data_IF_890242139313
#
_entry.id   IF_890242139313
#
_cell.length_a   1.000
_cell.length_b   1.000
_cell.length_c   1.000
_cell.angle_alpha   90.00
_cell.angle_beta   90.00
_cell.angle_gamma   90.00
#
_symmetry.space_group_name_H-M   'P 1'
#
loop_
_entity.id
_entity.type
_entity.pdbx_description
1 polymer ?
#
# COMPACT_ATOMS: atom_id res chain seq x y z
N UNK A 1 -9.59 -7.54 11.61
CA UNK A 1 -10.39 -8.12 11.82
C UNK A 1 -11.38 -8.29 10.71
N UNK A 2 -11.53 -10.17 10.78
CA UNK A 2 -12.18 -10.71 9.25
C UNK A 2 -13.80 -9.60 9.10
N UNK A 3 -13.84 -10.14 7.60
CA UNK A 3 -14.77 -9.34 7.03
C UNK A 3 -15.92 -10.29 7.00
N UNK A 4 -16.88 -9.85 7.10
CA UNK A 4 -18.17 -10.62 6.77
C UNK A 4 -18.50 -10.81 5.17
N UNK A 5 -19.56 -12.15 4.85
CA UNK A 5 -19.49 -12.51 3.38
C UNK A 5 -20.38 -11.05 3.31
N UNK A 6 -21.07 -10.30 3.91
CA UNK A 6 -21.92 -9.22 3.38
C UNK A 6 -20.95 -7.72 2.51
N UNK A 7 -19.54 -7.77 4.14
CA UNK A 7 -19.12 -6.59 3.66
C UNK A 7 -17.57 -7.13 2.35
N UNK A 8 -17.51 -8.49 1.93
CA UNK A 8 -16.62 -8.93 1.33
C UNK A 8 -17.69 -8.41 -0.19
N UNK A 9 -19.38 -8.95 -0.29
CA UNK A 9 -19.77 -8.43 -1.30
C UNK A 9 -19.37 -6.53 -1.74
N UNK A 10 -19.60 -5.90 -0.65
CA UNK A 10 -20.02 -4.35 -0.78
C UNK A 10 -18.52 -4.08 -0.91
N UNK A 11 -17.39 -4.44 -0.92
CA UNK A 11 -16.30 -4.40 -1.32
C UNK A 11 -16.05 -4.68 -2.54
N UNK A 12 -16.47 -5.78 -3.22
CA UNK A 12 -15.99 -6.03 -4.32
C UNK A 12 -17.12 -5.45 -5.52
N UNK A 13 -18.65 -5.13 -4.82
CA UNK A 13 -19.26 -3.75 -5.55
C UNK A 13 -18.45 -2.69 -5.77
N UNK A 14 -18.12 -2.20 -4.86
CA UNK A 14 -17.36 -0.96 -4.83
C UNK A 14 -15.77 -0.96 -5.64
N UNK A 15 -15.13 -1.98 -5.68
CA UNK A 15 -13.97 -1.85 -6.26
C UNK A 15 -13.70 -2.60 -7.37
N UNK A 16 -14.53 -3.52 -8.31
CA UNK A 16 -15.11 -3.84 -9.47
C UNK A 16 -14.28 -3.02 -10.27
N UNK A 17 -12.84 -3.56 -10.91
CA UNK A 17 -12.23 -3.11 -12.21
C UNK A 17 -11.38 -1.82 -11.30
N UNK A 18 -11.31 -1.93 -10.14
CA UNK A 18 -9.77 -0.83 -9.86
C UNK A 18 -8.72 -1.92 -10.38
N UNK A 19 -8.45 -3.32 -10.22
CA UNK A 19 -7.55 -4.38 -10.78
C UNK A 19 -6.81 -3.54 -11.71
N UNK A 20 -7.45 -3.33 -12.85
CA UNK A 20 -6.59 -2.52 -14.05
C UNK A 20 -5.82 -1.75 -14.22
N UNK A 21 -6.79 -0.35 -13.61
CA UNK A 21 -6.18 1.09 -13.07
C UNK A 21 -5.16 0.88 -12.07
N UNK A 22 -4.22 0.14 -11.37
CA UNK A 22 -3.45 0.45 -10.49
C UNK A 22 -2.39 -0.59 -10.84
N UNK A 23 -2.17 -1.46 -12.13
CA UNK A 23 -1.76 -2.42 -12.44
C UNK A 23 0.48 -2.06 -12.12
N UNK A 24 0.14 -1.03 -12.57
CA UNK A 24 1.88 -0.35 -12.12
C UNK A 24 1.91 -0.39 -11.06
N UNK A 25 1.82 -0.58 -9.96
CA UNK A 25 1.95 -0.91 -8.60
C UNK A 25 2.28 -2.05 -8.22
N UNK A 26 2.39 -3.08 -8.92
CA UNK A 26 2.66 -4.26 -8.89
C UNK A 26 1.75 -5.03 -8.24
N UNK A 27 1.54 -6.46 -8.76
CA UNK A 27 0.26 -7.37 -7.90
C UNK A 27 0.54 -7.35 -6.27
N UNK A 28 1.98 -8.05 -5.70
CA UNK A 28 2.27 -7.73 -4.19
C UNK A 28 1.97 -6.60 -3.55
N UNK A 29 2.12 -5.49 -3.76
CA UNK A 29 1.54 -4.48 -3.05
C UNK A 29 0.07 -4.16 -3.37
N UNK A 30 -0.63 -4.40 -4.19
CA UNK A 30 -2.16 -4.77 -4.30
C UNK A 30 -2.60 -6.10 -3.61
N UNK A 31 -2.20 -6.95 -3.55
CA UNK A 31 -2.41 -8.12 -2.53
C UNK A 31 -2.28 -7.79 -1.11
N UNK A 32 -0.73 -7.34 -0.64
CA UNK A 32 -1.05 -6.41 0.93
C UNK A 32 -1.62 -5.68 1.05
N UNK A 33 -1.96 -4.67 0.26
CA UNK A 33 -3.22 -3.64 0.63
C UNK A 33 -4.74 -4.50 0.40
N UNK A 34 -5.29 -5.28 -0.38
CA UNK A 34 -6.26 -6.34 -0.51
C UNK A 34 -5.99 -6.91 1.34
N UNK A 35 -5.19 -7.45 1.45
CA UNK A 35 -5.22 -8.32 2.89
C UNK A 35 -5.32 -7.39 4.19
N UNK A 36 -4.86 -6.67 4.09
CA UNK A 36 -5.20 -5.40 5.29
C UNK A 36 -6.68 -5.45 5.30
N UNK A 37 -6.97 -4.97 4.26
CA UNK A 37 -8.81 -4.51 4.16
C UNK A 37 -9.60 -6.21 4.55
N UNK A 38 -9.11 -7.37 4.32
CA UNK A 38 -9.58 -8.28 4.56
C UNK A 38 -8.97 -8.49 6.41
N UNK A 39 -8.48 -7.97 6.85
CA UNK A 39 -8.19 -7.97 8.43
C UNK A 39 -6.69 -8.27 8.81
N UNK A 40 -5.89 -8.98 7.80
CA UNK A 40 -4.61 -9.89 7.67
C UNK A 40 -3.58 -8.35 8.20
N UNK A 41 -2.74 -8.82 9.28
CA UNK A 41 -1.38 -7.81 9.18
C UNK A 41 -0.08 -8.50 7.76
N UNK A 42 0.10 -6.97 7.64
CA UNK A 42 1.23 -6.89 6.25
C UNK A 42 2.38 -5.99 6.85
N UNK A 43 2.99 -6.62 7.89
CA UNK A 43 4.55 -6.17 8.29
C UNK A 43 5.39 -5.64 7.21
N UNK A 44 5.03 -6.04 5.84
CA UNK A 44 6.44 -4.99 4.86
C UNK A 44 5.23 -3.99 4.16
N UNK A 45 4.18 -3.85 4.48
CA UNK A 45 3.09 -2.67 3.31
C UNK A 45 3.77 -1.43 4.16
N UNK A 46 4.33 -0.97 4.86
CA UNK A 46 5.21 0.48 5.26
C UNK A 46 5.99 0.51 4.55
N UNK A 47 6.92 -0.07 4.29
CA UNK A 47 8.19 -0.39 3.33
C UNK A 47 7.92 -0.19 2.16
N UNK A 48 6.80 -0.90 1.24
CA UNK A 48 6.51 -0.80 0.35
C UNK A 48 5.34 0.49 -0.08
N UNK A 49 5.09 1.10 0.75
CA UNK A 49 4.37 2.83 0.87
C UNK A 49 5.29 3.63 0.19
N UNK A 50 6.45 3.61 1.34
CA UNK A 50 7.15 4.57 1.13
C UNK A 50 7.97 4.41 -0.01
N UNK A 51 8.41 3.09 -0.53
CA UNK A 51 9.09 2.66 -1.96
C UNK A 51 8.30 2.98 -3.10
N UNK A 52 6.91 3.22 -2.89
CA UNK A 52 6.13 3.97 -3.84
C UNK A 52 5.88 5.19 -4.11
N UNK A 53 5.62 5.95 -2.87
CA UNK A 53 5.72 7.31 -2.71
C UNK A 53 6.91 7.68 -3.22
N UNK A 54 8.04 6.95 -2.82
CA UNK A 54 9.82 7.98 -2.79
C UNK A 54 10.28 7.91 -4.62
N UNK A 55 8.98 6.92 -4.99
CA UNK A 55 9.64 6.69 -6.43
C UNK A 55 9.28 7.80 -7.71
N UNK A 56 9.71 8.58 -8.04
CA UNK A 56 9.17 9.87 -9.34
C UNK A 56 8.52 9.19 -10.16
N UNK A 57 8.83 7.70 -11.03
CA UNK A 57 7.45 7.25 -11.35
C UNK A 57 6.09 6.72 -10.95
N UNK A 58 6.53 6.44 -9.80
CA UNK A 58 5.00 5.88 -9.07
C UNK A 58 4.50 6.51 -7.81
N UNK A 59 4.98 7.35 -7.73
CA UNK A 59 4.70 8.27 -6.83
C UNK A 59 2.95 9.01 -7.24
N UNK A 60 2.81 9.34 -8.22
CA UNK A 60 1.44 9.87 -9.08
C UNK A 60 0.28 8.99 -9.09
N UNK A 61 0.96 7.54 -9.14
CA UNK A 61 -0.01 6.64 -9.29
C UNK A 61 -0.53 5.78 -8.04
N UNK A 62 0.48 5.77 -6.84
CA UNK A 62 0.59 5.30 -5.78
C UNK A 62 -0.29 6.82 -5.05
N UNK A 63 -0.41 8.00 -5.46
CA UNK A 63 -1.15 9.09 -4.81
C UNK A 63 -2.97 8.61 -5.25
N UNK A 64 -3.12 8.40 -6.65
CA UNK A 64 -4.08 8.02 -7.03
C UNK A 64 -4.81 6.70 -6.53
N UNK A 65 -3.79 5.52 -6.49
CA UNK A 65 -5.20 4.82 -5.55
C UNK A 65 -5.25 5.32 -4.12
N UNK A 66 -4.27 6.08 -3.33
CA UNK A 66 -4.53 6.04 -2.17
C UNK A 66 -6.05 7.01 -2.46
N UNK A 67 -5.75 7.81 -3.21
CA UNK A 67 -7.49 8.78 -3.23
C UNK A 67 -8.69 7.98 -4.04
N UNK A 68 -8.68 7.20 -4.23
CA UNK A 68 -9.50 6.28 -4.95
C UNK A 68 -9.86 5.15 -3.89
N UNK A 69 -8.96 4.53 -2.76
CA UNK A 69 -9.43 3.85 -1.58
C UNK A 69 -10.31 5.37 -0.26
N UNK A 70 -9.90 5.97 -0.41
CA UNK A 70 -10.45 7.41 0.01
C UNK A 70 -11.96 7.51 -0.34
N UNK A 71 -12.10 7.04 -1.49
CA UNK A 71 -13.70 7.82 -1.71
C UNK A 71 -14.23 6.39 -1.13
N UNK A 72 -13.51 5.09 -2.12
CA UNK A 72 -14.58 3.55 -1.40
C UNK A 72 -14.79 3.75 -0.05
N UNK A 73 -13.30 3.94 1.00
CA UNK A 73 -13.99 4.56 2.19
C UNK A 73 -15.20 5.27 2.51
N UNK A 74 -15.91 6.29 1.97
CA UNK A 74 -16.74 6.98 1.85
C UNK A 74 -18.00 6.82 1.17
N UNK A 75 -18.22 5.63 0.55
CA UNK A 75 -19.12 5.47 0.44
C UNK A 75 -19.49 3.88 0.68
N UNK A 76 -18.99 3.50 1.30
CA UNK A 76 -19.17 2.43 2.19
C UNK A 76 -20.34 2.47 2.96
N UNK A 77 -20.97 2.01 3.59
CA UNK A 77 -22.57 2.02 4.14
C UNK A 77 -22.34 1.90 5.86
N UNK A 78 -22.61 2.86 6.71
CA UNK A 78 -21.72 2.47 8.26
C UNK A 78 -22.08 1.67 8.47
N UNK A 79 -23.14 0.31 8.56
CA UNK A 79 -23.65 -0.64 8.94
C UNK A 79 -22.09 -1.60 8.99
N UNK A 80 -20.95 -1.53 7.90
CA UNK A 80 -20.20 -2.76 7.31
C UNK A 80 -18.77 -1.79 8.53
N UNK A 81 -19.30 -2.11 9.93
CA UNK A 81 -17.86 -1.85 10.54
C UNK A 81 -16.43 -2.16 10.16
N UNK A 82 -16.39 -3.30 9.86
CA UNK A 82 -15.31 -4.23 9.98
C UNK A 82 -14.68 -3.58 8.58
N UNK A 83 -15.03 -3.55 7.28
CA UNK A 83 -14.87 -2.91 6.16
C UNK A 83 -14.20 -1.68 6.29
N UNK A 84 -15.40 -1.13 6.92
CA UNK A 84 -14.45 0.94 7.03
C UNK A 84 -13.18 0.52 8.13
N UNK A 85 -13.01 0.44 9.12
CA UNK A 85 -12.24 -0.23 10.36
C UNK A 85 -11.08 -0.51 9.22
N UNK A 86 -11.17 -1.60 8.71
CA UNK A 86 -9.93 -2.06 7.95
C UNK A 86 -9.26 -1.17 6.73
N UNK A 87 -10.36 -0.31 5.87
CA UNK A 87 -9.96 0.68 4.67
C UNK A 87 -9.01 1.87 5.56
N UNK A 88 -10.10 2.13 6.99
CA UNK A 88 -9.01 3.05 7.65
C UNK A 88 -7.45 2.99 8.08
N UNK A 89 -7.76 1.69 8.36
CA UNK A 89 -6.18 1.03 8.76
C UNK A 89 -5.21 1.05 7.57
N UNK A 90 -5.49 1.02 7.04
CA UNK A 90 -5.03 0.91 5.36
C UNK A 90 -4.75 2.12 4.51
N UNK A 91 -5.66 3.01 4.72
CA UNK A 91 -5.84 4.51 4.66
C UNK A 91 -4.23 5.40 5.24
N UNK A 92 -4.11 4.71 6.90
CA UNK A 92 -3.48 5.29 7.57
C UNK A 92 -1.78 4.83 7.18
N UNK A 93 -1.49 3.90 6.72
CA UNK A 93 -0.43 3.11 6.05
C UNK A 93 -0.06 3.62 4.79
N UNK A 94 -1.24 3.97 4.14
CA UNK A 94 -0.83 4.73 2.70
C UNK A 94 -0.10 6.28 3.00
N UNK A 95 -0.97 6.61 4.13
CA UNK A 95 -0.83 8.11 3.83
C UNK A 95 0.76 8.36 4.99
N UNK A 96 0.95 7.38 5.33
CA UNK A 96 2.31 7.36 6.47
C UNK A 96 3.90 8.20 5.94
N UNK A 97 3.80 7.54 4.71
CA UNK A 97 4.79 8.39 3.77
C UNK A 97 4.89 9.46 3.65
N UNK A 98 3.57 10.37 3.11
CA UNK A 98 3.18 11.66 2.98
C UNK A 98 3.94 12.55 4.30
N UNK A 99 3.27 12.30 5.30
CA UNK A 99 3.20 12.59 6.95
C UNK A 99 4.41 12.87 6.95
N UNK A 100 5.43 11.46 7.18
CA UNK A 100 6.60 11.42 7.50
C UNK A 100 7.50 11.68 6.72
N UNK A 101 7.70 11.89 5.59
CA UNK A 101 8.77 12.44 4.31
C UNK A 101 9.96 13.00 5.05
N UNK A 102 10.04 14.17 6.20
CA UNK A 102 10.62 14.40 6.61
C UNK A 102 11.45 14.31 7.58
N UNK A 103 10.90 13.10 8.09
CA UNK A 103 11.13 12.66 8.82
C UNK A 103 12.85 11.59 9.34
N UNK A 104 13.75 11.89 9.46
CA UNK A 104 15.50 11.31 8.92
C UNK A 104 15.34 10.04 10.00
N UNK A 105 14.03 9.79 11.12
CA UNK A 105 14.77 8.11 11.51
C UNK A 105 13.83 7.36 10.76
N UNK A 106 12.15 7.78 10.36
CA UNK A 106 11.42 6.96 9.26
C UNK A 106 12.13 6.43 8.12
N UNK A 107 12.59 7.63 7.52
CA UNK A 107 13.49 7.53 6.00
C UNK A 107 15.08 6.81 6.06
N UNK A 108 15.92 6.37 7.21
CA UNK A 108 16.20 5.63 7.67
C UNK A 108 16.08 4.07 7.61
N UNK A 109 14.95 3.73 8.51
CA UNK A 109 14.30 2.79 8.51
C UNK A 109 13.96 2.11 7.22
N UNK A 110 13.61 2.68 6.45
CA UNK A 110 13.14 2.45 5.18
C UNK A 110 14.27 1.99 4.38
N UNK A 111 15.30 2.87 4.43
CA UNK A 111 16.24 2.50 3.84
C UNK A 111 16.73 1.49 4.06
N UNK A 112 17.16 0.71 5.51
CA UNK A 112 17.76 -0.10 5.79
C UNK A 112 16.98 -1.40 5.78
N UNK A 113 15.68 -0.99 5.17
CA UNK A 113 14.94 -2.50 5.22
C UNK A 113 15.04 -3.04 3.53
N UNK A 114 14.93 -1.92 2.38
CA UNK A 114 15.35 -2.08 1.03
C UNK A 114 16.79 -2.82 1.05
N UNK A 115 17.77 -1.88 1.49
CA UNK A 115 18.88 -2.07 1.24
C UNK A 115 19.60 -3.94 1.90
N UNK A 116 19.27 -4.29 2.90
CA UNK A 116 19.04 -5.69 3.33
C UNK A 116 18.68 -6.70 2.46
N UNK A 117 17.51 -6.29 1.89
CA UNK A 117 16.92 -7.47 0.39
C UNK A 117 17.49 -7.19 -0.57
N UNK A 118 17.63 -6.10 -1.21
CA UNK A 118 18.41 -5.81 -2.47
C UNK A 118 19.48 -6.26 -2.03
N UNK A 119 20.61 -6.55 -1.05
CA UNK A 119 22.26 -7.00 -0.96
C UNK A 119 21.84 -8.65 -1.20
N UNK A 120 20.78 -8.80 -0.89
CA UNK A 120 20.43 -10.38 -1.07
C UNK A 120 20.25 -11.00 -2.43
N UNK A 121 19.81 -9.80 -2.80
CA UNK A 121 18.75 -10.37 -4.24
C UNK A 121 19.57 -9.74 -5.85
N UNK A 122 20.22 -10.53 -6.18
CA UNK A 122 20.70 -10.27 -7.61
C UNK A 122 19.72 -9.55 -8.46
N UNK A 123 18.23 -9.75 -8.34
CA UNK A 123 17.17 -9.43 -9.49
C UNK A 123 17.00 -8.35 -8.63
N UNK A 124 17.06 -7.85 -7.71
CA UNK A 124 17.00 -6.45 -6.87
C UNK A 124 17.85 -5.10 -7.26
N UNK A 125 18.68 -5.86 -7.45
CA UNK A 125 20.32 -4.95 -7.39
C UNK A 125 20.23 -4.54 -8.93
N UNK A 126 20.27 -4.97 -9.68
CA UNK A 126 20.17 -4.64 -11.32
C UNK A 126 18.74 -3.91 -11.89
N UNK A 127 17.94 -3.71 -10.80
CA UNK A 127 16.40 -2.99 -11.20
C UNK A 127 16.95 -1.71 -10.88
N UNK A 128 16.32 -0.70 -11.70
CA UNK A 128 16.63 0.73 -11.91
C UNK A 128 15.67 1.19 -10.33
N UNK A 129 14.09 0.89 -10.08
CA UNK A 129 13.63 1.46 -8.96
C UNK A 129 14.38 1.23 -7.78
N UNK A 130 15.19 0.11 -7.58
CA UNK A 130 16.11 -0.50 -6.56
C UNK A 130 17.40 0.19 -6.28
N UNK A 131 17.91 0.19 -7.31
CA UNK A 131 19.11 1.24 -7.20
C UNK A 131 19.78 2.06 -6.56
N UNK A 132 18.67 2.89 -5.76
CA UNK A 132 18.74 3.68 -4.75
C UNK A 132 18.93 2.95 -3.46
N UNK A 133 18.72 2.06 -3.21
CA UNK A 133 19.28 1.41 -1.91
C UNK A 133 20.55 0.37 -2.04
N UNK A 134 20.61 0.67 -2.91
CA UNK A 134 22.31 -0.42 -3.26
C UNK A 134 23.66 0.21 -2.95
N UNK A 135 23.21 1.14 -2.79
CA UNK A 135 24.63 2.19 -2.26
C UNK A 135 24.83 2.40 -0.82
#
# INVERSE_FOLDING_TARGET
MELYPEEIKEYNRLTKGMEFTFMALTMDFLTHCENVIFGYEEPELPYFCFHLYSDKGLKEIYEKLTHTLEYVYSEVDPKYNNLRNNLSNLLILLREPKARIQDKKYQQSNNDYWYKLVKNEDRLIDHSAFKKYAK
#
